data_IF_144219285386
#
_entry.id   IF_144219285386
#
_cell.length_a   1.000
_cell.length_b   1.000
_cell.length_c   1.000
_cell.angle_alpha   90.00
_cell.angle_beta   90.00
_cell.angle_gamma   90.00
#
_symmetry.space_group_name_H-M   'P 1'
#
loop_
_entity.id
_entity.type
_entity.pdbx_description
1 polymer ?
#
# COMPACT_ATOMS: atom_id res chain seq x y z
N UNK A 1 -4.26 18.13 8.71
CA UNK A 1 -4.55 17.48 10.43
C UNK A 1 -3.38 18.55 11.30
N UNK A 2 -3.75 19.32 12.06
CA UNK A 2 -2.77 19.84 12.97
C UNK A 2 -1.88 19.22 13.83
N UNK A 3 -0.67 19.60 14.10
CA UNK A 3 0.10 18.60 14.64
C UNK A 3 -0.89 18.23 16.09
N UNK A 4 -1.14 19.26 16.78
CA UNK A 4 -2.39 18.94 18.24
C UNK A 4 -3.45 18.32 17.88
N UNK A 5 -4.20 18.02 16.56
CA UNK A 5 -4.81 16.46 16.38
C UNK A 5 -4.12 15.61 16.41
N UNK A 6 -3.17 15.32 15.56
CA UNK A 6 -2.60 13.87 15.23
C UNK A 6 -1.82 13.43 16.88
N UNK A 7 -1.80 14.12 17.99
CA UNK A 7 -1.45 14.32 19.30
C UNK A 7 -2.79 13.62 20.01
N UNK A 8 -3.50 14.41 19.85
CA UNK A 8 -5.04 14.02 20.39
C UNK A 8 -5.75 12.53 20.10
N UNK A 9 -5.36 12.52 18.62
CA UNK A 9 -5.60 10.95 18.07
C UNK A 9 -4.71 9.76 18.39
N UNK A 10 -3.35 10.00 18.58
CA UNK A 10 -2.45 9.28 19.04
C UNK A 10 -2.51 8.73 20.66
N UNK A 11 -2.73 10.14 21.96
CA UNK A 11 -3.67 9.76 23.22
C UNK A 11 -4.34 8.74 23.11
N UNK A 12 -5.89 8.59 22.03
CA UNK A 12 -6.77 8.17 22.72
C UNK A 12 -6.51 6.49 21.88
N UNK A 13 -5.32 6.70 21.15
CA UNK A 13 -5.33 5.28 21.05
C UNK A 13 -5.30 4.33 21.69
N UNK A 14 -5.57 2.92 22.07
CA UNK A 14 -5.04 1.97 22.76
C UNK A 14 -3.43 1.43 22.35
N UNK A 15 -3.15 1.06 23.06
CA UNK A 15 -1.56 0.50 22.66
C UNK A 15 -1.81 -0.80 21.21
N UNK A 16 -2.63 -1.64 21.57
CA UNK A 16 -2.92 -2.35 20.46
C UNK A 16 -3.33 -1.71 19.01
N UNK A 17 -3.65 -0.81 19.21
CA UNK A 17 -3.97 0.15 17.41
C UNK A 17 -3.03 0.62 17.57
N UNK A 18 -2.01 1.14 18.13
CA UNK A 18 -0.74 1.95 18.04
C UNK A 18 0.29 0.72 17.58
N UNK A 19 0.57 -0.68 18.15
CA UNK A 19 0.96 -1.35 17.14
C UNK A 19 0.73 -1.67 16.01
N UNK A 20 -0.86 -1.58 15.88
CA UNK A 20 -1.88 -1.97 14.51
C UNK A 20 -1.28 -1.12 13.40
N UNK A 21 -1.23 0.18 13.93
CA UNK A 21 -0.98 1.40 12.39
C UNK A 21 0.88 0.64 12.25
N UNK A 22 1.46 0.23 12.70
CA UNK A 22 2.71 -0.17 12.24
C UNK A 22 2.61 -1.36 11.69
N UNK A 23 1.78 -2.53 12.03
CA UNK A 23 1.73 -3.49 10.90
C UNK A 23 1.30 -3.48 9.37
N UNK A 24 1.82 -4.18 8.78
CA UNK A 24 1.77 -4.16 7.11
C UNK A 24 0.90 -5.78 7.01
N UNK A 25 0.07 -5.82 6.18
CA UNK A 25 -0.62 -7.15 5.74
C UNK A 25 -0.50 -7.39 4.28
N UNK A 26 -0.78 -7.97 4.03
CA UNK A 26 -0.90 -8.78 2.81
C UNK A 26 -2.47 -8.59 1.87
N UNK A 27 -2.39 -7.88 0.58
CA UNK A 27 -3.33 -7.91 -0.14
C UNK A 27 -4.77 -8.88 -0.39
N UNK A 28 -3.94 -9.77 0.31
CA UNK A 28 -5.32 -11.30 0.11
C UNK A 28 -5.88 -11.29 1.46
N UNK A 29 -5.59 -11.12 2.36
CA UNK A 29 -5.99 -10.63 3.10
C UNK A 29 -7.51 -10.33 3.66
N UNK A 30 -7.17 -8.90 2.45
CA UNK A 30 -8.94 -8.25 2.27
C UNK A 30 -9.68 -8.37 0.76
N UNK A 31 -8.77 -9.00 -0.16
CA UNK A 31 -9.02 -9.73 -1.28
C UNK A 31 -8.50 -10.94 -1.78
N UNK A 32 -9.33 -11.40 -2.61
CA UNK A 32 -8.96 -12.99 -2.92
C UNK A 32 -7.88 -13.02 -4.01
N UNK A 33 -8.37 -11.88 -4.80
CA UNK A 33 -7.75 -11.95 -6.12
C UNK A 33 -6.23 -10.73 -6.17
N UNK A 34 -6.16 -10.74 -5.04
CA UNK A 34 -4.77 -9.12 -4.92
C UNK A 34 -3.37 -10.58 -5.10
N UNK A 35 -2.48 -9.72 -5.45
CA UNK A 35 -0.90 -10.62 -5.51
C UNK A 35 -0.38 -11.12 -4.18
N UNK A 36 -0.35 -12.21 -4.60
CA UNK A 36 0.24 -13.46 -3.04
C UNK A 36 1.75 -12.80 -2.77
N UNK A 37 1.90 -12.23 -1.36
CA UNK A 37 3.36 -11.78 -1.08
C UNK A 37 3.36 -12.31 0.20
N UNK A 38 4.52 -13.84 0.03
CA UNK A 38 4.74 -14.31 1.13
C UNK A 38 4.00 -15.52 2.45
N UNK A 39 3.85 -16.31 2.76
CA UNK A 39 3.68 -17.34 3.66
C UNK A 39 2.16 -16.74 4.28
N UNK A 40 1.46 -15.95 4.18
CA UNK A 40 0.53 -15.01 4.93
C UNK A 40 -0.65 -16.17 5.71
N UNK A 41 -1.20 -17.20 5.13
CA UNK A 41 -2.08 -17.97 5.02
C UNK A 41 -1.29 -18.52 6.39
N UNK A 42 -0.22 -19.10 6.50
CA UNK A 42 0.17 -20.05 7.76
C UNK A 42 0.55 -18.82 8.73
N UNK A 43 0.18 -17.85 8.93
CA UNK A 43 0.80 -16.98 10.27
C UNK A 43 -0.19 -16.52 11.35
N UNK A 44 -1.44 -17.07 10.73
CA UNK A 44 -2.28 -17.33 12.32
C UNK A 44 -2.92 -15.92 12.07
N UNK A 45 -2.77 -14.71 11.70
CA UNK A 45 -3.02 -13.19 11.32
C UNK A 45 -4.93 -13.47 11.82
N UNK A 46 -5.22 -12.87 12.92
CA UNK A 46 -6.42 -12.79 13.43
C UNK A 46 -7.40 -11.65 13.08
N UNK A 47 -8.64 -11.81 12.57
CA UNK A 47 -9.56 -10.53 11.76
C UNK A 47 -9.22 -9.01 12.84
N UNK A 48 -9.27 -9.16 13.70
CA UNK A 48 -8.95 -8.28 14.88
C UNK A 48 -7.64 -7.65 14.28
N UNK A 49 -6.75 -8.34 14.18
CA UNK A 49 -5.23 -7.37 14.13
C UNK A 49 -5.45 -7.23 12.83
N UNK A 50 -6.24 -7.45 11.91
CA UNK A 50 -6.08 -7.16 9.98
C UNK A 50 -7.08 -5.71 9.90
N UNK A 51 -7.84 -5.63 10.94
CA UNK A 51 -9.05 -4.41 10.72
C UNK A 51 -7.93 -3.33 11.53
N UNK A 52 -6.88 -3.62 12.18
CA UNK A 52 -6.21 -2.56 12.75
C UNK A 52 -5.19 -2.08 11.86
N UNK A 53 -4.66 -2.15 10.85
CA UNK A 53 -3.40 -2.34 10.17
C UNK A 53 -3.40 -1.24 9.51
N UNK A 54 -1.79 -0.46 9.69
CA UNK A 54 -1.87 1.07 9.32
C UNK A 54 -1.57 0.75 7.65
N UNK A 55 -0.97 -0.63 7.12
CA UNK A 55 -0.18 -0.62 5.61
C UNK A 55 -1.17 -1.77 5.24
N UNK A 56 -1.30 -1.79 3.58
CA UNK A 56 -1.27 -3.02 2.78
C UNK A 56 -0.45 -3.45 1.58
N UNK A 57 0.19 -4.53 1.17
CA UNK A 57 1.22 -4.62 0.08
C UNK A 57 0.00 -5.58 -0.60
N UNK A 58 0.58 -4.87 -1.99
CA UNK A 58 -0.54 -6.23 -3.51
C UNK A 58 -1.53 -5.92 -3.68
N UNK A 59 -2.39 -5.25 -3.47
CA UNK A 59 -3.15 -4.62 -3.87
C UNK A 59 -3.05 -3.30 -4.90
N UNK A 60 -3.88 -3.86 -5.97
CA UNK A 60 -3.59 -3.18 -7.51
C UNK A 60 -5.36 -2.79 -7.92
N UNK A 61 -5.58 -2.21 -8.77
CA UNK A 61 -6.84 -1.18 -9.18
C UNK A 61 -7.46 -0.46 -8.73
N UNK A 62 -8.07 0.44 -9.05
CA UNK A 62 -8.82 1.74 -8.46
C UNK A 62 -9.69 1.31 -7.86
N UNK A 63 -10.62 0.51 -8.36
CA UNK A 63 -11.97 0.37 -7.75
C UNK A 63 -11.87 -0.78 -6.51
N UNK A 64 -11.05 -1.41 -6.67
CA UNK A 64 -10.65 -2.34 -5.22
C UNK A 64 -10.42 -1.69 -4.03
N UNK A 65 -9.00 -0.66 -4.73
CA UNK A 65 -8.16 0.01 -3.45
C UNK A 65 -9.17 0.86 -3.07
N UNK A 66 -10.19 1.77 -3.97
CA UNK A 66 -11.49 2.36 -3.11
C UNK A 66 -12.58 1.69 -2.66
N UNK A 67 -12.60 0.28 -3.12
CA UNK A 67 -13.50 -0.15 -2.16
C UNK A 67 -13.20 -0.62 -0.82
N UNK A 68 -12.29 -1.52 -0.90
CA UNK A 68 -11.29 -1.54 0.21
C UNK A 68 -11.09 -0.48 1.23
N UNK A 69 -10.59 0.66 0.69
CA UNK A 69 -10.51 1.67 1.44
C UNK A 69 -12.19 2.66 2.89
N UNK A 70 -12.88 2.22 1.95
CA UNK A 70 -14.17 2.94 2.49
C UNK A 70 -14.60 1.51 3.34
N UNK A 71 -14.53 0.23 2.88
CA UNK A 71 -15.09 -0.60 4.08
C UNK A 71 -13.89 -0.50 5.32
N UNK A 72 -12.55 -0.28 4.74
CA UNK A 72 -11.73 -0.50 5.83
C UNK A 72 -11.94 0.75 7.08
N UNK A 73 -12.13 1.96 6.74
CA UNK A 73 -12.54 3.19 7.14
C UNK A 73 -13.82 3.17 8.08
N UNK A 74 -14.98 2.76 7.30
CA UNK A 74 -16.01 2.04 8.31
C UNK A 74 -15.77 1.19 9.40
N UNK A 75 -14.87 0.19 9.67
CA UNK A 75 -14.71 -0.64 10.49
C UNK A 75 -13.59 -0.50 11.31
N UNK A 76 -12.82 0.71 11.04
CA UNK A 76 -11.63 0.99 12.00
C UNK A 76 -11.69 2.23 13.15
N UNK A 77 -11.70 1.98 14.29
CA UNK A 77 -11.91 2.30 15.34
C UNK A 77 -11.71 4.47 15.04
N UNK A 78 -10.76 4.64 14.68
CA UNK A 78 -10.25 5.96 14.63
C UNK A 78 -10.53 6.64 12.90
N UNK A 79 -11.03 5.67 12.18
CA UNK A 79 -11.52 5.89 10.51
C UNK A 79 -9.99 5.98 9.93
N UNK A 80 -8.93 5.56 10.42
CA UNK A 80 -7.60 5.70 9.70
C UNK A 80 -7.16 5.23 8.39
N UNK A 81 -7.44 5.63 7.38
CA UNK A 81 -7.12 4.96 6.22
C UNK A 81 -5.90 3.73 5.92
N UNK A 82 -5.94 2.93 5.22
CA UNK A 82 -5.07 2.08 5.18
C UNK A 82 -3.95 3.00 3.98
N UNK A 83 -2.76 2.67 4.21
CA UNK A 83 -1.59 2.84 3.20
C UNK A 83 -1.28 1.79 2.44
N UNK A 84 -1.81 1.85 0.37
CA UNK A 84 -1.65 0.99 0.04
C UNK A 84 -0.09 1.00 -0.58
N UNK A 85 0.42 0.13 -0.55
CA UNK A 85 1.54 0.10 -1.18
C UNK A 85 1.98 -1.61 -2.72
N UNK A 86 2.60 -1.09 -3.32
CA UNK A 86 2.90 -1.73 -4.04
C UNK A 86 4.43 -1.93 -4.90
N UNK A 87 5.45 -3.07 -5.48
CA UNK A 87 6.12 -2.99 -6.18
C UNK A 87 5.85 -2.86 -8.13
N UNK A 88 6.53 -1.23 -7.99
CA UNK A 88 6.45 -0.83 -9.60
C UNK A 88 7.28 -1.28 -10.63
N UNK A 89 8.60 -1.77 -9.83
CA UNK A 89 9.61 -1.97 -10.16
C UNK A 89 9.33 -2.03 -11.86
N UNK A 90 9.07 -2.70 -12.53
CA UNK A 90 8.83 -2.41 -13.99
C UNK A 90 7.39 -1.84 -14.84
N UNK A 91 7.04 -0.87 -14.11
CA UNK A 91 5.60 -0.17 -14.29
C UNK A 91 4.54 -0.57 -13.47
N UNK A 92 3.44 0.02 -13.95
CA UNK A 92 1.76 -0.20 -13.24
C UNK A 92 1.18 -0.62 -14.32
N UNK A 93 0.83 -0.10 -15.31
CA UNK A 93 0.35 -0.09 -16.05
C UNK A 93 1.07 -0.58 -17.79
N UNK A 94 1.62 0.56 -17.87
CA UNK A 94 2.63 0.37 -19.08
C UNK A 94 3.82 -0.29 -18.24
N UNK A 95 4.44 -1.63 -19.16
CA UNK A 95 5.81 -1.80 -18.44
C UNK A 95 6.41 -0.98 -19.52
N UNK A 96 7.56 -1.24 -18.54
CA UNK A 96 9.21 -0.91 -18.79
C UNK A 96 10.53 -1.99 -19.05
N UNK A 97 11.32 -1.53 -19.70
CA UNK A 97 12.27 -2.56 -19.56
C UNK A 97 13.06 -2.40 -18.20
N UNK A 98 13.33 -3.66 -18.00
CA UNK A 98 14.02 -4.05 -16.41
C UNK A 98 15.13 -3.22 -16.26
N UNK A 99 15.38 -2.48 -14.80
CA UNK A 99 16.22 -1.57 -14.44
C UNK A 99 17.86 -1.69 -14.88
N UNK A 100 18.02 -2.91 -15.45
CA UNK A 100 19.38 -3.52 -16.07
C UNK A 100 19.41 -3.26 -17.80
N UNK A 101 18.73 -3.33 -18.64
CA UNK A 101 18.09 -2.63 -19.73
C UNK A 101 17.94 -1.25 -19.41
N UNK A 102 17.36 -0.74 -19.09
CA UNK A 102 17.81 1.24 -19.03
C UNK A 102 18.69 1.07 -18.99
N UNK A 103 19.60 0.89 -17.76
CA UNK A 103 21.13 0.64 -17.33
C UNK A 103 22.07 0.86 -18.54
N UNK A 104 21.89 -0.44 -19.27
CA UNK A 104 22.68 -0.52 -20.51
C UNK A 104 22.24 0.77 -21.81
N UNK A 105 21.54 1.62 -21.52
CA UNK A 105 21.19 2.83 -22.09
C UNK A 105 22.08 3.85 -22.42
N UNK A 106 22.83 3.64 -21.42
CA UNK A 106 23.46 4.86 -20.61
C UNK A 106 23.00 6.06 -20.73
N UNK A 107 21.86 5.90 -20.42
CA UNK A 107 20.80 7.22 -20.30
C UNK A 107 20.04 7.41 -19.28
N UNK A 108 20.57 8.05 -17.97
CA UNK A 108 19.79 8.47 -16.83
C UNK A 108 18.32 9.01 -16.81
N UNK A 109 18.49 9.94 -18.15
CA UNK A 109 17.01 10.28 -18.23
C UNK A 109 15.77 9.33 -18.57
N UNK A 110 16.13 8.01 -19.23
CA UNK A 110 15.48 7.51 -19.54
C UNK A 110 14.65 6.34 -18.64
N UNK A 111 15.57 6.04 -17.26
CA UNK A 111 15.24 5.50 -16.57
C UNK A 111 13.95 7.03 -15.83
N UNK A 112 14.54 7.81 -15.20
CA UNK A 112 13.65 9.00 -14.79
C UNK A 112 12.67 9.02 -15.19
N UNK A 113 12.55 9.18 -16.47
CA UNK A 113 10.98 9.03 -17.27
C UNK A 113 10.19 8.25 -17.21
N UNK A 114 10.72 6.75 -16.94
CA UNK A 114 10.03 5.18 -16.96
C UNK A 114 9.03 5.51 -15.50
N UNK A 115 10.01 6.07 -14.55
CA UNK A 115 9.92 5.98 -12.75
C UNK A 115 9.21 7.00 -12.84
N UNK A 116 8.94 7.95 -13.34
CA UNK A 116 7.93 8.84 -13.08
C UNK A 116 6.40 8.84 -13.84
N UNK A 117 6.44 8.09 -15.11
CA UNK A 117 5.35 7.51 -15.64
C UNK A 117 4.67 6.40 -14.81
N UNK A 118 5.83 5.56 -14.22
CA UNK A 118 4.78 4.31 -13.21
C UNK A 118 4.15 4.97 -12.05
N UNK A 119 4.89 6.03 -11.30
CA UNK A 119 4.09 6.71 -10.29
C UNK A 119 3.45 7.15 -10.55
N UNK A 120 3.20 7.92 -11.43
CA UNK A 120 1.83 8.93 -12.08
C UNK A 120 0.47 7.96 -11.88
N UNK A 121 0.66 6.40 -12.87
CA UNK A 121 -0.13 5.77 -13.13
C UNK A 121 -0.27 4.54 -11.70
N UNK A 122 0.45 4.68 -11.08
CA UNK A 122 0.62 3.86 -9.54
C UNK A 122 -0.83 4.80 -8.53
N UNK A 123 0.12 6.33 -8.87
CA UNK A 123 -0.70 7.11 -7.88
C UNK A 123 -2.27 7.50 -8.31
N UNK A 124 -2.71 7.24 -9.80
CA UNK A 124 -3.75 7.64 -10.24
C UNK A 124 -4.88 6.29 -10.32
N UNK A 125 -4.48 5.10 -10.03
CA UNK A 125 -4.76 3.66 -9.13
C UNK A 125 -4.99 4.24 -7.97
N UNK A 126 -5.07 5.19 -6.67
CA UNK A 126 -4.57 4.89 -5.50
C UNK A 126 -3.61 4.20 -4.74
N UNK A 127 -2.56 4.13 -5.47
CA UNK A 127 -1.30 3.60 -4.56
C UNK A 127 -0.92 5.29 -3.95
N UNK A 128 0.11 4.77 -2.98
CA UNK A 128 0.48 5.72 -1.93
C UNK A 128 1.80 5.60 -2.03
N UNK A 129 2.82 4.42 -1.50
CA UNK A 129 4.15 3.76 -1.64
C UNK A 129 4.42 2.99 -2.70
N UNK A 130 5.28 3.42 -3.29
CA UNK A 130 6.17 2.08 -4.24
C UNK A 130 7.50 1.45 -3.98
N UNK A 131 7.58 0.27 -3.93
CA UNK A 131 9.01 0.04 -3.75
C UNK A 131 9.85 -0.12 -4.73
N UNK A 132 10.66 0.73 -5.94
CA UNK A 132 11.53 0.75 -7.02
C UNK A 132 12.38 1.69 -6.89
#
# INVERSE_FOLDING_TARGET
MQHTELEALLHDMSLKEKIGQLFQISGQLLAEDSAAMGPMQDMGVAREDISLAGTVLGVYGAEKIKKIQKEYMEHHPHHIPLIFMLDVINGYRTVYPIPLAQGASFRPELSGACAKMAAREAAAAGLHVTFS
#
